data_IF_574915245534
#
_entry.id   IF_574915245534
#
_cell.length_a   1.000
_cell.length_b   1.000
_cell.length_c   1.000
_cell.angle_alpha   90.00
_cell.angle_beta   90.00
_cell.angle_gamma   90.00
#
_symmetry.space_group_name_H-M   'P 1'
#
loop_
_entity.id
_entity.type
_entity.pdbx_description
1 polymer ?
#
# COMPACT_ATOMS: atom_id res chain seq x y z
N UNK A 1 11.94 -1.88 -11.32
CA UNK A 1 10.15 -2.54 -10.19
C UNK A 1 9.65 -0.40 -9.77
N UNK A 2 8.36 -0.35 -10.34
CA UNK A 2 7.74 0.58 -10.35
C UNK A 2 7.92 1.31 -9.07
N UNK A 3 7.47 2.63 -8.54
CA UNK A 3 7.27 2.60 -7.18
C UNK A 3 6.42 2.96 -7.10
N UNK A 4 5.29 2.66 -7.99
CA UNK A 4 3.65 2.14 -7.92
C UNK A 4 3.41 0.56 -7.27
N UNK A 5 4.48 -0.54 -6.99
CA UNK A 5 4.00 -1.65 -6.81
C UNK A 5 4.52 -1.47 -5.51
N UNK A 6 5.02 -0.66 -4.81
CA UNK A 6 5.31 -0.87 -3.18
C UNK A 6 4.41 -0.05 -2.58
N UNK A 7 3.88 -0.91 -1.42
CA UNK A 7 3.54 -0.42 0.21
C UNK A 7 4.05 -0.01 0.71
N UNK A 8 3.55 1.44 1.41
CA UNK A 8 4.30 2.02 2.29
C UNK A 8 4.38 1.69 3.83
N UNK A 9 5.04 0.81 4.52
CA UNK A 9 5.29 0.62 6.21
C UNK A 9 5.04 1.48 6.67
N UNK A 10 4.39 1.66 8.04
CA UNK A 10 4.25 2.65 8.61
C UNK A 10 3.89 2.40 10.00
N UNK A 11 4.80 2.66 11.38
CA UNK A 11 4.98 2.74 12.66
C UNK A 11 3.83 3.38 13.27
N UNK A 12 3.26 3.09 14.19
CA UNK A 12 2.30 4.23 14.45
C UNK A 12 2.37 3.71 16.14
N UNK A 13 2.09 5.13 17.37
CA UNK A 13 1.70 4.75 18.97
C UNK A 13 -0.12 3.53 18.66
N UNK A 14 0.09 2.64 19.52
CA UNK A 14 -1.30 2.01 18.87
C UNK A 14 -2.29 2.37 19.45
N UNK A 15 -2.73 3.82 20.15
CA UNK A 15 -3.73 4.76 20.10
C UNK A 15 -4.08 5.01 19.20
N UNK A 16 -3.19 5.50 18.12
CA UNK A 16 -3.73 5.79 16.81
C UNK A 16 -3.87 4.83 15.61
N UNK A 17 -3.03 3.78 15.69
CA UNK A 17 -3.24 2.52 15.04
C UNK A 17 -4.59 2.68 14.76
N UNK A 18 -5.29 2.34 15.87
CA UNK A 18 -6.32 1.64 16.23
C UNK A 18 -7.36 2.85 16.38
N UNK A 19 -7.52 4.19 16.37
CA UNK A 19 -7.93 5.51 15.45
C UNK A 19 -8.64 5.67 13.94
N UNK A 20 -7.05 5.31 13.81
CA UNK A 20 -7.61 4.91 11.52
C UNK A 20 -8.07 3.61 11.70
N UNK A 21 -7.94 2.46 12.10
CA UNK A 21 -8.60 1.18 11.70
C UNK A 21 -10.17 1.34 12.19
N UNK A 22 -10.48 2.23 13.19
CA UNK A 22 -12.05 2.41 13.33
C UNK A 22 -12.29 3.86 12.88
N UNK A 23 -11.82 4.37 12.03
CA UNK A 23 -12.25 5.62 11.28
C UNK A 23 -12.04 6.81 11.72
N UNK A 24 -11.67 7.08 13.42
CA UNK A 24 -12.05 8.31 14.51
C UNK A 24 -10.93 9.25 13.43
N UNK A 25 -9.81 8.71 12.89
CA UNK A 25 -8.58 9.30 12.71
C UNK A 25 -8.44 8.98 10.94
N UNK A 26 -8.50 9.91 10.25
CA UNK A 26 -8.46 9.76 8.84
C UNK A 26 -7.21 10.38 8.48
N UNK A 27 -6.38 11.43 9.10
CA UNK A 27 -4.88 12.33 8.40
C UNK A 27 -4.08 11.84 9.50
N UNK A 28 -2.80 11.51 9.13
CA UNK A 28 -1.36 10.94 9.65
C UNK A 28 -0.52 11.93 9.49
N UNK A 29 0.59 12.85 10.49
CA UNK A 29 1.05 13.72 10.49
C UNK A 29 2.65 13.47 10.76
N UNK A 30 3.24 14.13 9.98
CA UNK A 30 4.53 14.11 9.78
C UNK A 30 5.53 15.05 10.18
N UNK A 31 6.71 15.04 10.82
CA UNK A 31 7.65 16.46 10.97
C UNK A 31 8.40 16.70 9.12
N UNK A 32 8.36 16.03 8.31
CA UNK A 32 9.23 15.75 7.29
C UNK A 32 8.70 15.51 6.25
N UNK A 33 8.95 15.94 4.72
CA UNK A 33 8.44 15.84 3.17
C UNK A 33 8.05 14.04 3.32
N UNK A 34 7.04 13.87 3.01
CA UNK A 34 6.17 12.74 2.44
C UNK A 34 6.09 12.51 0.85
N UNK A 35 6.57 12.08 0.47
CA UNK A 35 6.60 12.11 -0.42
C UNK A 35 6.00 10.11 -1.26
N UNK A 36 4.64 10.00 -1.54
CA UNK A 36 3.78 9.36 -1.74
C UNK A 36 3.10 9.42 -2.71
N UNK A 37 2.30 8.93 -4.03
CA UNK A 37 1.33 9.38 -4.34
C UNK A 37 -0.10 8.83 -4.15
N UNK A 38 -1.00 9.51 -4.50
CA UNK A 38 -2.28 8.98 -4.15
C UNK A 38 -2.38 7.30 -4.62
N UNK A 39 -3.17 6.76 -4.13
CA UNK A 39 -3.57 5.30 -4.28
C UNK A 39 -2.36 4.53 -4.20
N UNK A 40 -1.62 4.83 -3.09
CA UNK A 40 -0.21 3.87 -2.44
C UNK A 40 -0.73 3.15 -1.09
N UNK A 41 -0.91 1.77 -0.90
CA UNK A 41 -1.62 0.80 0.05
C UNK A 41 -0.47 1.15 1.44
N UNK A 42 -1.17 1.50 2.53
CA UNK A 42 -0.69 1.48 3.76
C UNK A 42 -0.45 0.12 4.51
N UNK A 43 0.93 -0.41 5.05
CA UNK A 43 0.09 -1.35 5.92
C UNK A 43 1.00 -0.74 7.74
N UNK A 44 0.02 -0.79 8.61
CA UNK A 44 -0.31 -0.46 9.89
C UNK A 44 0.63 -1.46 10.91
N UNK A 45 2.15 -1.05 11.55
CA UNK A 45 2.74 -1.74 12.61
C UNK A 45 2.01 -0.87 13.53
N UNK A 46 1.57 -1.26 14.87
CA UNK A 46 1.29 -0.59 16.18
C UNK A 46 3.03 -0.88 17.04
N UNK A 47 3.03 0.06 17.67
CA UNK A 47 4.38 0.01 18.64
C UNK A 47 3.95 -1.07 19.82
N UNK A 48 4.84 -0.64 20.52
CA UNK A 48 4.65 -1.59 22.22
C UNK A 48 3.54 -0.68 22.50
N UNK A 49 2.25 -1.57 23.34
CA UNK A 49 2.83 -2.84 23.75
C UNK A 49 2.20 -3.98 22.80
N UNK A 50 1.41 -3.15 21.35
CA UNK A 50 0.65 -4.29 20.80
C UNK A 50 1.83 -5.04 19.66
N UNK A 51 2.84 -4.54 19.12
CA UNK A 51 3.99 -5.00 18.34
C UNK A 51 3.40 -5.75 17.36
N UNK A 52 3.20 -5.34 16.38
CA UNK A 52 1.90 -6.16 15.39
C UNK A 52 1.91 -5.53 14.14
N UNK A 53 1.97 -6.24 13.23
CA UNK A 53 0.96 -5.11 12.20
C UNK A 53 -0.80 -5.71 12.40
N UNK A 54 -1.19 -4.66 11.98
CA UNK A 54 -2.61 -4.64 12.58
C UNK A 54 -3.98 -4.06 11.59
N UNK A 55 -3.16 -3.53 10.37
CA UNK A 55 -4.00 -3.46 9.28
C UNK A 55 -3.64 -2.69 8.32
N UNK A 56 -4.41 -2.15 7.39
CA UNK A 56 -4.17 -1.47 6.16
C UNK A 56 -4.57 -0.32 5.50
N UNK A 57 -4.03 0.74 5.17
CA UNK A 57 -5.12 1.62 4.70
C UNK A 57 -4.55 1.65 3.63
N UNK A 58 -5.48 2.72 2.70
CA UNK A 58 -4.86 3.81 1.18
C UNK A 58 -4.53 5.10 1.20
N UNK A 59 -3.20 5.90 0.82
CA UNK A 59 -3.21 7.50 0.80
C UNK A 59 -4.02 7.86 -0.36
N UNK A 60 -4.58 8.71 0.24
CA UNK A 60 -5.81 9.13 -1.05
C UNK A 60 -5.28 10.71 -1.53
N UNK A 61 -4.44 11.60 -0.48
CA UNK A 61 -3.64 12.23 -0.78
C UNK A 61 -2.59 12.79 0.11
N UNK A 62 -1.84 13.76 -0.24
CA UNK A 62 -0.70 14.04 0.69
C UNK A 62 -0.48 15.67 0.62
N UNK A 63 -0.50 16.34 1.89
CA UNK A 63 -0.69 18.08 1.56
C UNK A 63 0.69 18.21 2.46
N UNK A 64 1.71 19.15 2.28
CA UNK A 64 2.81 19.93 2.73
C UNK A 64 2.51 21.28 3.18
N UNK A 65 2.83 21.49 4.43
CA UNK A 65 2.96 22.92 4.45
C UNK A 65 3.50 23.07 5.63
N UNK A 66 3.76 24.63 6.15
CA UNK A 66 4.01 24.94 7.79
C UNK A 66 3.18 23.74 8.67
N UNK A 67 3.28 23.70 10.11
CA UNK A 67 2.86 23.51 11.21
C UNK A 67 1.66 24.25 11.34
N UNK A 68 1.67 24.66 10.77
CA UNK A 68 0.84 26.12 11.50
C UNK A 68 -0.20 25.87 10.25
N UNK A 69 -0.21 25.78 9.13
CA UNK A 69 -1.31 25.38 7.81
C UNK A 69 -1.42 24.13 8.11
N UNK A 70 -0.94 23.11 8.50
CA UNK A 70 -1.35 21.97 8.34
C UNK A 70 -2.62 21.02 9.85
N UNK A 71 -2.10 22.28 10.91
CA UNK A 71 -3.11 21.93 12.29
C UNK A 71 -4.42 22.89 11.47
N UNK A 72 -4.18 23.91 10.75
CA UNK A 72 -5.42 24.67 10.46
C UNK A 72 -6.41 23.96 9.98
N UNK A 73 -5.76 23.10 8.75
CA UNK A 73 -6.44 21.87 7.83
C UNK A 73 -7.18 20.98 8.56
N UNK A 74 -6.35 20.27 9.11
CA UNK A 74 -6.24 18.87 9.29
C UNK A 74 -6.53 18.65 11.50
N UNK A 75 -6.87 19.94 11.91
CA UNK A 75 -6.43 19.20 13.46
C UNK A 75 -8.01 18.63 13.80
N UNK A 76 -8.98 18.28 13.28
CA UNK A 76 -9.85 17.43 13.11
C UNK A 76 -10.29 16.34 12.85
N UNK A 77 -9.11 15.64 12.13
CA UNK A 77 -9.10 14.41 11.50
C UNK A 77 -7.46 13.97 12.00
N UNK A 78 -6.98 13.95 12.90
CA UNK A 78 -5.68 13.98 13.63
C UNK A 78 -5.75 13.09 14.22
N UNK A 79 -6.43 12.69 15.64
CA UNK A 79 -6.95 12.54 16.93
C UNK A 79 -5.93 12.85 17.54
N UNK A 80 -5.08 13.80 17.38
CA UNK A 80 -4.23 14.72 18.02
C UNK A 80 -4.64 15.82 18.90
N UNK A 81 -4.66 16.19 20.75
CA UNK A 81 -4.38 17.07 21.21
C UNK A 81 -3.87 18.37 20.61
N UNK A 82 -4.51 19.59 20.69
CA UNK A 82 -3.27 21.05 19.84
C UNK A 82 -2.03 20.65 20.72
N UNK A 83 -1.78 20.01 21.84
CA UNK A 83 -0.73 20.43 22.74
C UNK A 83 0.57 19.74 22.18
N UNK A 84 -0.04 17.82 22.30
CA UNK A 84 0.93 16.91 21.86
C UNK A 84 1.23 17.59 20.31
N UNK A 85 0.14 17.85 19.53
CA UNK A 85 0.75 18.52 18.07
C UNK A 85 1.59 19.34 18.43
N UNK A 86 1.68 20.25 18.85
CA UNK A 86 2.33 21.40 18.51
C UNK A 86 3.76 20.68 19.62
N UNK A 87 3.84 20.14 20.18
CA UNK A 87 5.53 19.43 20.80
C UNK A 87 6.11 18.62 19.80
N UNK A 88 5.19 17.76 19.16
CA UNK A 88 5.28 17.07 18.16
C UNK A 88 5.87 17.51 16.87
N UNK A 89 5.42 18.98 16.49
CA UNK A 89 6.08 19.42 15.73
C UNK A 89 7.15 20.86 15.60
N UNK A 90 7.62 20.80 17.63
CA UNK A 90 8.32 21.44 17.71
C UNK A 90 9.74 21.62 17.29
N UNK A 91 10.23 22.90 16.63
CA UNK A 91 11.28 23.33 15.50
C UNK A 91 11.55 22.38 13.87
N UNK A 92 10.17 22.01 13.99
CA UNK A 92 9.58 21.64 12.33
C UNK A 92 9.10 22.97 11.36
N UNK A 93 10.42 23.18 10.42
CA UNK A 93 9.55 23.94 8.95
C UNK A 93 8.75 23.67 8.55
N UNK A 94 8.31 22.17 8.35
CA UNK A 94 7.73 22.16 7.32
C UNK A 94 6.91 20.36 8.00
N UNK A 95 5.59 20.35 7.98
CA UNK A 95 4.83 19.15 8.24
C UNK A 95 3.95 18.46 6.96
N UNK A 96 4.04 17.14 6.94
CA UNK A 96 2.92 16.68 6.08
C UNK A 96 1.82 15.75 6.50
N UNK A 97 0.88 16.23 5.74
CA UNK A 97 -0.40 15.33 6.51
C UNK A 97 -0.71 14.55 5.32
N UNK A 98 -0.62 13.02 5.36
CA UNK A 98 -1.26 12.02 4.72
C UNK A 98 -3.02 11.42 4.95
N UNK A 99 -3.45 12.07 3.98
CA UNK A 99 -4.98 11.51 3.94
C UNK A 99 -5.16 10.17 3.99
N UNK A 100 -5.71 9.46 4.81
CA UNK A 100 -5.51 8.11 4.56
C UNK A 100 -7.75 7.15 4.52
N UNK A 101 -7.59 6.66 3.77
CA UNK A 101 -9.20 6.43 2.93
C UNK A 101 -8.77 4.26 3.45
N UNK A 102 -10.04 3.80 3.01
CA UNK A 102 -10.09 2.39 2.98
C UNK A 102 -9.34 1.75 3.89
N UNK A 103 -9.80 1.85 5.53
CA UNK A 103 -8.44 1.14 6.50
C UNK A 103 -9.42 -0.02 6.49
N UNK A 104 -9.05 -1.17 6.67
CA UNK A 104 -9.21 -2.39 6.96
C UNK A 104 -8.31 -2.98 7.94
N UNK A 105 -8.71 -2.97 9.39
CA UNK A 105 -8.44 -3.81 10.57
C UNK A 105 -7.83 -5.17 10.41
N UNK A 106 -6.71 -6.06 10.51
CA UNK A 106 -6.72 -7.69 9.94
C UNK A 106 -7.42 -8.32 11.10
N UNK A 107 -7.82 -9.17 10.19
CA UNK A 107 -8.27 -10.27 11.31
C UNK A 107 -7.74 -10.48 12.70
N UNK A 108 -6.50 -11.17 12.12
CA UNK A 108 -5.62 -11.45 13.25
C UNK A 108 -4.61 -10.61 12.82
N UNK A 109 -3.81 -10.05 13.95
CA UNK A 109 -2.82 -9.04 13.60
C UNK A 109 -1.35 -10.16 14.03
N UNK A 110 -0.48 -9.46 12.79
CA UNK A 110 0.43 -10.19 12.77
C UNK A 110 1.88 -9.91 13.75
N UNK A 111 2.18 -10.71 14.91
CA UNK A 111 3.27 -10.21 15.79
C UNK A 111 4.78 -10.23 15.19
N UNK A 112 5.33 -9.23 16.21
CA UNK A 112 6.74 -9.16 15.69
C UNK A 112 7.43 -10.44 15.94
N UNK A 113 7.22 -11.41 16.62
CA UNK A 113 7.67 -12.25 16.78
C UNK A 113 7.71 -12.96 15.18
N UNK A 114 6.49 -13.41 14.99
CA UNK A 114 6.31 -13.51 13.10
C UNK A 114 7.19 -13.57 12.32
N UNK A 115 7.24 -12.12 12.24
CA UNK A 115 7.45 -10.42 11.42
C UNK A 115 8.88 -11.01 11.11
N UNK A 116 9.73 -11.16 12.06
CA UNK A 116 11.17 -11.45 12.61
C UNK A 116 11.58 -13.19 11.99
N UNK A 117 11.13 -14.35 12.33
CA UNK A 117 10.86 -15.14 12.37
C UNK A 117 11.24 -15.53 10.44
N UNK A 118 10.09 -14.87 9.80
CA UNK A 118 10.01 -14.33 8.23
C UNK A 118 11.24 -13.65 7.80
N UNK A 119 11.98 -13.11 8.18
CA UNK A 119 13.14 -12.31 8.29
C UNK A 119 13.43 -11.06 8.99
N UNK A 120 14.71 -10.31 8.24
CA UNK A 120 14.91 -9.05 8.84
C UNK A 120 13.72 -7.78 8.85
N UNK A 121 13.03 -7.88 9.98
CA UNK A 121 11.75 -6.99 10.09
C UNK A 121 12.25 -6.22 11.30
N UNK A 122 12.23 -4.83 10.63
CA UNK A 122 12.54 -3.37 11.87
C UNK A 122 11.53 -2.59 11.51
N UNK A 123 10.87 -2.27 12.80
CA UNK A 123 9.77 -1.02 12.84
C UNK A 123 10.64 0.28 12.32
N UNK A 124 10.12 0.79 11.37
CA UNK A 124 10.47 2.03 10.92
C UNK A 124 10.13 2.87 11.71
N UNK A 125 11.56 3.81 11.85
CA UNK A 125 11.13 5.00 12.73
C UNK A 125 10.45 5.72 12.15
N UNK A 126 10.24 6.46 10.74
CA UNK A 126 8.98 7.12 10.36
C UNK A 126 8.36 5.95 9.24
N UNK A 127 8.49 5.74 8.46
CA UNK A 127 8.33 4.72 7.51
C UNK A 127 9.08 4.42 6.54
N UNK A 128 8.75 2.89 5.78
CA UNK A 128 9.71 2.75 4.71
C UNK A 128 8.84 1.88 3.23
N UNK A 129 9.32 2.22 2.28
CA UNK A 129 8.56 1.29 1.36
C UNK A 129 8.74 -0.36 1.12
N UNK A 130 7.65 -0.83 0.73
CA UNK A 130 8.00 -2.37 0.90
C UNK A 130 7.92 -3.00 -0.39
N UNK A 131 8.58 -4.03 -0.61
CA UNK A 131 7.86 -5.13 -1.80
C UNK A 131 7.27 -5.81 -2.09
N UNK A 132 6.07 -6.21 -2.88
CA UNK A 132 5.96 -8.11 -2.17
C UNK A 132 6.32 -8.98 -1.99
N UNK A 133 7.41 -9.53 -2.27
CA UNK A 133 7.95 -10.34 -2.33
C UNK A 133 8.73 -10.09 -0.31
N UNK A 134 9.32 -9.37 -0.21
CA UNK A 134 9.38 -9.02 1.65
C UNK A 134 8.27 -8.89 2.20
N UNK A 135 7.21 -8.36 2.06
CA UNK A 135 5.92 -8.84 2.63
C UNK A 135 5.61 -10.02 2.83
N UNK A 136 5.32 -10.67 1.59
CA UNK A 136 5.09 -12.32 1.50
C UNK A 136 5.80 -12.95 2.53
N UNK A 137 7.53 -12.67 2.34
CA UNK A 137 8.42 -13.51 3.12
C UNK A 137 8.09 -13.38 4.91
N UNK A 138 7.87 -12.19 5.42
CA UNK A 138 7.16 -11.62 6.39
C UNK A 138 5.82 -12.16 7.21
N UNK A 139 5.15 -12.84 6.42
CA UNK A 139 3.69 -13.09 7.03
C UNK A 139 3.50 -14.50 6.23
N UNK A 140 4.75 -15.06 5.91
CA UNK A 140 4.33 -17.02 5.55
C UNK A 140 3.92 -17.49 6.53
N UNK A 141 2.67 -18.44 6.32
CA UNK A 141 1.86 -19.23 7.42
C UNK A 141 1.79 -18.68 8.40
N UNK A 142 1.24 -16.57 8.42
CA UNK A 142 0.53 -16.67 9.37
C UNK A 142 -1.03 -17.31 8.51
N UNK A 143 -2.25 -17.17 9.45
CA UNK A 143 -3.35 -17.20 9.38
C UNK A 143 -3.57 -16.13 8.17
N UNK A 144 -3.38 -14.74 8.30
CA UNK A 144 -3.81 -13.60 7.84
C UNK A 144 -2.88 -13.29 6.76
N UNK A 145 -2.37 -14.05 6.29
CA UNK A 145 -0.72 -14.04 5.27
C UNK A 145 -1.50 -13.23 3.77
N UNK A 146 -2.99 -14.35 3.27
CA UNK A 146 -3.54 -13.93 2.25
C UNK A 146 -3.84 -12.97 2.20
N UNK A 147 -4.82 -12.33 3.93
CA UNK A 147 -5.04 -10.94 3.70
C UNK A 147 -4.25 -9.27 3.42
N UNK A 148 -3.18 -9.78 4.26
CA UNK A 148 -2.21 -8.86 4.16
C UNK A 148 -1.82 -8.43 2.78
N UNK A 149 -1.62 -9.41 2.23
CA UNK A 149 -0.77 -9.53 0.26
C UNK A 149 -1.73 -8.89 -0.19
N UNK A 150 -3.29 -9.79 -0.25
CA UNK A 150 -4.67 -9.00 -0.82
C UNK A 150 -4.57 -7.05 -0.42
N UNK A 151 -4.79 -6.66 0.89
CA UNK A 151 -5.11 -5.59 0.81
C UNK A 151 -3.86 -4.61 0.56
N UNK A 152 -2.71 -5.40 0.54
CA UNK A 152 -1.48 -4.20 0.57
C UNK A 152 -1.15 -4.00 -1.46
N UNK A 153 -1.77 -4.99 -1.55
CA UNK A 153 -1.35 -5.14 -3.22
C UNK A 153 -1.89 -3.42 -4.35
N UNK A 154 -1.18 -2.94 -4.48
CA UNK A 154 -2.31 -2.13 -5.75
C UNK A 154 -2.79 -2.69 -5.99
N UNK A 155 -4.12 -1.74 -6.31
CA UNK A 155 -5.08 -2.32 -7.21
C UNK A 155 -4.59 -1.32 -8.60
N UNK A 156 -5.02 -2.18 -9.41
CA UNK A 156 -4.91 -2.23 -10.94
C UNK A 156 -5.14 -1.23 -11.16
N UNK A 157 -4.85 -0.12 -12.20
CA UNK A 157 -5.67 1.50 -12.42
C UNK A 157 -6.87 1.05 -13.92
N UNK A 158 -7.53 1.28 -13.43
CA UNK A 158 -8.86 1.27 -14.64
C UNK A 158 -8.30 1.76 -16.17
N UNK A 159 -7.19 2.34 -16.20
CA UNK A 159 -6.48 1.53 -17.78
C UNK A 159 -6.01 0.86 -17.91
N UNK A 160 -4.99 0.09 -16.87
CA UNK A 160 -4.36 -0.95 -17.03
C UNK A 160 -5.42 -2.52 -17.43
N UNK A 161 -6.14 -2.25 -16.95
CA UNK A 161 -7.28 -3.44 -17.25
C UNK A 161 -8.23 -3.73 -18.56
N UNK A 162 -8.37 -2.23 -19.19
CA UNK A 162 -8.40 -1.88 -20.75
C UNK A 162 -7.40 -2.83 -21.87
N UNK A 163 -5.80 -1.82 -21.16
CA UNK A 163 -4.85 -2.75 -21.85
C UNK A 163 -4.57 -4.30 -21.91
N UNK A 164 -5.04 -4.76 -20.50
CA UNK A 164 -4.69 -5.98 -20.94
C UNK A 164 -6.01 -7.30 -21.45
N UNK A 165 -6.98 -6.43 -21.45
CA UNK A 165 -8.18 -6.89 -22.03
C UNK A 165 -8.05 -7.12 -23.54
N UNK A 166 -7.12 -5.51 -24.18
CA UNK A 166 -6.80 -5.65 -25.30
C UNK A 166 -6.12 -6.78 -25.83
N UNK A 167 -4.87 -6.89 -25.16
CA UNK A 167 -3.74 -7.66 -25.22
C UNK A 167 -4.22 -8.95 -25.78
N UNK A 168 -5.58 -9.62 -24.81
CA UNK A 168 -5.91 -10.82 -24.90
C UNK A 168 -6.80 -10.56 -26.22
N UNK A 169 -7.61 -10.15 -26.14
CA UNK A 169 -8.54 -10.03 -27.55
C UNK A 169 -7.27 -10.07 -28.97
N UNK A 170 -6.40 -9.14 -28.62
CA UNK A 170 -5.76 -9.49 -29.97
C UNK A 170 -4.83 -10.69 -30.37
N UNK A 171 -4.82 -11.53 -29.21
CA UNK A 171 -4.45 -12.88 -29.58
C UNK A 171 -5.24 -14.31 -29.75
N UNK A 172 -6.38 -13.34 -29.50
CA UNK A 172 -7.66 -13.98 -30.02
C UNK A 172 -8.43 -14.09 -31.57
N UNK A 173 -7.71 -13.36 -32.50
CA UNK A 173 -8.26 -13.13 -33.70
C UNK A 173 -7.11 -13.41 -34.51
N UNK A 174 -6.58 -14.28 -34.44
CA UNK A 174 -5.36 -14.67 -35.69
C UNK A 174 -6.32 -16.10 -36.54
N UNK A 175 -6.81 -16.28 -37.23
CA UNK A 175 -7.03 -17.30 -38.55
C UNK A 175 -7.87 -16.14 -39.81
N UNK A 176 -7.81 -17.31 -40.88
CA UNK A 176 -6.86 -18.18 -41.45
C UNK A 176 -6.52 -18.18 -42.87
N UNK A 177 -6.29 -18.94 -43.57
CA UNK A 177 -6.05 -19.02 -45.34
C UNK A 177 -5.00 -18.23 -45.89
N UNK A 178 -4.08 -18.96 -46.31
CA UNK A 178 -3.79 -18.76 -47.87
C UNK A 178 -3.39 -19.86 -48.60
N UNK A 179 -3.86 -20.16 -49.54
CA UNK A 179 -3.93 -21.49 -50.32
C UNK A 179 -3.25 -20.97 -51.63
N UNK A 180 -2.53 -21.75 -52.20
CA UNK A 180 -2.64 -22.09 -53.80
C UNK A 180 -1.78 -23.41 -54.36
N UNK A 181 -2.20 -23.96 -55.28
CA UNK A 181 -2.56 -24.66 -56.16
C UNK A 181 -1.57 -24.84 -56.79
N UNK A 182 -0.79 -26.05 -57.37
CA UNK A 182 -0.12 -26.46 -58.86
C UNK A 182 -0.50 -27.78 -59.12
N UNK A 183 -0.31 -28.33 -60.39
CA UNK A 183 -1.02 -29.18 -60.88
C UNK A 183 0.09 -30.32 -61.07
N UNK A 184 -0.85 -31.46 -61.04
CA UNK A 184 -0.08 -32.95 -62.19
C UNK A 184 1.09 -32.85 -62.10
N UNK A 185 1.30 -34.59 -61.88
CA UNK A 185 1.32 -35.54 -63.53
C UNK A 185 1.74 -37.10 -63.17
N UNK A 186 1.23 -37.90 -63.77
CA UNK A 186 1.42 -39.55 -63.95
C UNK A 186 2.36 -40.43 -63.35
N UNK A 187 2.73 -41.52 -63.08
CA UNK A 187 1.88 -42.73 -63.59
C UNK A 187 2.35 -43.91 -63.32
N UNK A 188 1.53 -44.94 -63.15
CA UNK A 188 1.47 -46.62 -63.36
C UNK A 188 3.04 -46.98 -62.03
N UNK A 189 2.96 -48.51 -61.57
CA UNK A 189 1.66 -49.67 -61.79
C UNK A 189 1.93 -50.30 -60.49
#
# INVERSE_FOLDING_TARGET
>A
MNEHERSLLMSLHPRYAAAILDGRKSVELRRQRVAVPPGTKVILYATSPVMALVGTATVTAVEVGTPSEIWKAHKAHGAISRRDYLAYMEGAEQASALLLDAASPLSDPVPLAHLRAGGSFHPPQSYRYVDPDTLRGWVQGHPTAEEVLREASPRPRAGDAKSAAKNQAEQSTGSPLGGSMVLAQHVAA
#
